data_IF_807476921410
#
_entry.id   IF_807476921410
#
_cell.length_a   1.000
_cell.length_b   1.000
_cell.length_c   1.000
_cell.angle_alpha   90.00
_cell.angle_beta   90.00
_cell.angle_gamma   90.00
#
_symmetry.space_group_name_H-M   'P 1'
#
loop_
_entity.id
_entity.type
_entity.pdbx_description
1 polymer ?
#
# COMPACT_ATOMS: atom_id res chain seq x y z
N UNK A 1 33.57 40.71 -76.35
CA UNK A 1 33.53 39.31 -76.06
C UNK A 1 34.49 39.17 -75.34
N UNK A 2 33.78 38.42 -73.53
CA UNK A 2 35.06 38.30 -72.83
C UNK A 2 35.72 39.02 -71.78
N UNK A 3 34.85 38.90 -70.45
CA UNK A 3 35.60 39.32 -69.11
C UNK A 3 36.17 40.80 -68.63
N UNK A 4 35.75 40.77 -67.29
CA UNK A 4 36.09 41.08 -66.25
C UNK A 4 35.72 40.98 -64.65
N UNK A 5 35.93 40.25 -64.11
CA UNK A 5 35.68 40.63 -61.94
C UNK A 5 36.11 41.05 -61.41
N UNK A 6 35.92 41.20 -59.90
CA UNK A 6 36.32 41.71 -59.18
C UNK A 6 36.66 43.16 -58.39
N UNK A 7 36.10 43.51 -57.36
CA UNK A 7 36.50 44.36 -56.32
C UNK A 7 35.69 45.21 -55.64
N UNK A 8 35.06 44.84 -54.69
CA UNK A 8 34.95 46.30 -53.39
C UNK A 8 33.01 46.64 -53.49
N UNK A 9 32.73 45.62 -52.18
CA UNK A 9 32.61 46.85 -51.50
C UNK A 9 31.75 46.32 -50.42
N UNK A 10 32.31 46.13 -49.21
CA UNK A 10 32.13 45.73 -47.65
C UNK A 10 31.46 47.29 -47.69
N UNK A 11 29.99 47.12 -47.14
CA UNK A 11 29.46 48.17 -46.06
C UNK A 11 28.34 48.23 -45.79
N UNK A 12 27.88 47.19 -44.63
CA UNK A 12 25.96 47.39 -44.41
C UNK A 12 26.17 46.84 -42.70
N UNK A 13 26.43 47.88 -41.72
CA UNK A 13 25.17 48.66 -40.90
C UNK A 13 24.74 47.22 -39.90
N UNK A 14 24.81 47.14 -38.48
CA UNK A 14 23.61 46.76 -37.26
C UNK A 14 24.48 47.63 -36.89
N UNK A 15 23.74 48.45 -36.25
CA UNK A 15 23.83 49.35 -34.96
C UNK A 15 23.07 49.28 -33.99
N UNK A 16 23.12 48.51 -32.85
CA UNK A 16 22.61 48.37 -31.87
C UNK A 16 20.73 47.90 -31.50
N UNK A 17 21.18 47.02 -30.61
CA UNK A 17 19.62 46.20 -30.51
C UNK A 17 20.00 45.30 -28.81
N UNK A 18 19.55 45.61 -27.82
CA UNK A 18 19.75 44.85 -26.61
C UNK A 18 20.10 44.25 -26.39
N UNK A 19 20.78 44.37 -25.71
CA UNK A 19 20.73 43.60 -24.25
C UNK A 19 19.70 43.04 -23.11
N UNK A 20 18.88 41.77 -23.54
CA UNK A 20 18.15 41.14 -22.98
C UNK A 20 17.86 39.70 -23.10
N UNK A 21 19.05 39.19 -23.15
CA UNK A 21 18.72 37.44 -23.13
C UNK A 21 19.23 36.95 -21.98
N UNK A 22 17.58 37.67 -21.11
CA UNK A 22 17.64 36.55 -20.13
C UNK A 22 17.20 35.32 -20.09
N UNK A 23 18.26 34.43 -20.13
CA UNK A 23 18.23 32.92 -19.48
C UNK A 23 17.54 33.14 -18.37
N UNK A 24 15.93 33.60 -18.45
CA UNK A 24 15.23 32.87 -17.73
C UNK A 24 15.03 30.92 -18.21
N UNK A 25 16.36 30.80 -17.32
CA UNK A 25 16.21 29.63 -16.41
C UNK A 25 14.76 29.22 -15.84
N UNK A 26 14.20 29.03 -16.92
CA UNK A 26 12.68 28.42 -15.95
C UNK A 26 13.53 26.55 -15.76
N UNK A 27 14.29 26.79 -14.86
CA UNK A 27 14.28 25.90 -13.57
C UNK A 27 12.98 25.58 -13.33
N UNK A 28 11.99 24.94 -13.99
CA UNK A 28 10.92 24.44 -12.70
C UNK A 28 11.85 23.79 -12.53
N UNK A 29 12.15 24.13 -11.05
CA UNK A 29 12.47 22.89 -9.93
C UNK A 29 11.49 21.93 -9.65
N UNK A 30 11.82 21.22 -10.68
CA UNK A 30 11.17 19.51 -10.19
C UNK A 30 11.43 19.51 -8.39
N UNK A 31 11.08 20.40 -8.09
CA UNK A 31 11.21 19.72 -6.43
C UNK A 31 10.64 18.24 -6.66
N UNK A 32 11.71 17.39 -6.56
CA UNK A 32 11.40 16.00 -6.22
C UNK A 32 10.61 15.87 -5.61
N UNK A 33 9.02 15.22 -5.89
CA UNK A 33 8.12 14.88 -4.91
C UNK A 33 8.46 13.66 -3.92
N UNK A 34 8.68 14.26 -2.90
CA UNK A 34 8.74 13.35 -1.76
C UNK A 34 7.18 12.14 -1.77
N UNK A 35 7.74 10.96 -1.74
CA UNK A 35 7.01 10.35 -1.57
C UNK A 35 7.21 9.62 -0.16
N UNK A 36 6.29 9.64 0.89
CA UNK A 36 5.61 9.51 2.05
C UNK A 36 5.14 7.65 1.75
N UNK A 37 5.17 6.75 2.66
CA UNK A 37 5.05 5.55 2.82
C UNK A 37 4.69 5.24 4.62
N UNK A 38 3.75 4.25 3.92
CA UNK A 38 3.73 4.09 5.88
C UNK A 38 2.71 2.64 5.53
N UNK A 39 3.32 1.56 6.35
CA UNK A 39 3.37 0.08 5.95
C UNK A 39 3.31 -0.68 7.28
N UNK A 40 2.24 -1.78 7.45
CA UNK A 40 2.44 -2.30 8.52
C UNK A 40 1.58 -3.93 7.65
N UNK A 41 2.41 -4.89 8.33
CA UNK A 41 2.56 -6.41 8.57
C UNK A 41 0.70 -7.05 9.42
N UNK A 42 0.19 -7.79 8.60
CA UNK A 42 -1.11 -8.55 9.21
C UNK A 42 -0.80 -9.74 9.59
N UNK A 43 -1.24 -9.60 10.85
CA UNK A 43 -0.57 -11.14 11.75
C UNK A 43 -2.10 -11.44 12.72
N UNK A 44 -2.58 -11.20 12.70
CA UNK A 44 -3.67 -11.13 13.67
C UNK A 44 -5.25 -11.38 13.04
N UNK A 45 -5.25 -12.44 13.32
CA UNK A 45 -7.08 -12.98 12.82
C UNK A 45 -8.34 -12.86 13.83
N UNK A 46 -8.92 -12.34 13.25
CA UNK A 46 -10.39 -12.93 14.85
C UNK A 46 -11.79 -13.02 14.05
N UNK A 47 -12.35 -13.45 14.30
CA UNK A 47 -13.76 -13.35 13.93
C UNK A 47 -14.92 -13.22 14.86
N UNK A 48 -16.22 -12.92 14.15
CA UNK A 48 -17.58 -12.92 15.19
C UNK A 48 -18.46 -12.84 14.19
N UNK A 49 -19.46 -13.53 14.97
CA UNK A 49 -20.52 -14.29 14.40
C UNK A 49 -21.96 -13.84 15.07
N UNK A 50 -22.81 -13.27 15.00
CA UNK A 50 -24.23 -13.18 14.93
C UNK A 50 -25.66 -13.46 14.10
N UNK A 51 -26.12 -14.29 14.83
CA UNK A 51 -27.67 -14.58 14.13
C UNK A 51 -28.61 -13.69 14.53
N UNK A 52 -28.91 -12.83 13.78
CA UNK A 52 -30.43 -11.92 13.67
C UNK A 52 -31.52 -11.88 12.75
N UNK A 53 -32.04 -13.34 13.23
CA UNK A 53 -34.00 -13.83 12.05
C UNK A 53 -33.91 -12.25 11.89
N UNK A 54 -34.12 -13.12 9.99
CA UNK A 54 -34.17 -13.66 9.27
C UNK A 54 -32.38 -13.90 8.70
N UNK A 55 -31.56 -12.85 9.37
CA UNK A 55 -30.19 -12.91 9.24
C UNK A 55 -29.05 -13.34 9.72
N UNK A 56 -28.20 -13.74 8.91
CA UNK A 56 -26.95 -14.80 9.50
C UNK A 56 -26.06 -13.55 8.79
N UNK A 57 -24.83 -13.08 10.03
CA UNK A 57 -23.82 -12.13 9.82
C UNK A 57 -22.29 -12.48 10.45
N UNK A 58 -21.65 -12.57 9.88
CA UNK A 58 -19.95 -13.06 10.17
C UNK A 58 -18.96 -11.89 9.46
N UNK A 59 -18.35 -10.84 11.02
CA UNK A 59 -17.35 -10.34 10.51
C UNK A 59 -16.01 -10.82 10.73
N UNK A 60 -15.07 -10.71 10.04
CA UNK A 60 -13.58 -11.80 10.26
C UNK A 60 -12.96 -10.39 9.84
N UNK A 61 -11.80 -10.28 11.06
CA UNK A 61 -10.69 -9.08 11.22
C UNK A 61 -9.27 -9.53 10.53
N UNK A 62 -8.59 -9.22 9.92
CA UNK A 62 -6.86 -9.78 9.84
C UNK A 62 -6.44 -8.34 9.72
N UNK A 63 -5.80 -7.95 11.04
CA UNK A 63 -5.49 -6.84 11.64
C UNK A 63 -3.42 -6.40 12.00
N UNK A 64 -2.77 -6.17 11.58
CA UNK A 64 -1.61 -5.72 12.41
C UNK A 64 -1.57 -5.55 13.89
N UNK A 65 -0.85 -6.46 14.36
CA UNK A 65 -0.21 -6.40 16.21
C UNK A 65 0.50 -5.10 16.12
N UNK A 66 1.26 -4.42 15.81
CA UNK A 66 2.22 -3.47 15.46
C UNK A 66 1.62 -2.14 14.39
N UNK A 67 0.99 -1.11 15.25
CA UNK A 67 0.44 -0.21 14.34
C UNK A 67 1.54 0.21 14.10
N UNK A 68 1.71 0.92 12.30
CA UNK A 68 2.36 1.91 11.98
C UNK A 68 2.16 3.27 12.00
N UNK A 69 3.39 4.49 12.11
CA UNK A 69 3.26 5.45 12.86
C UNK A 69 3.97 6.23 11.18
N UNK A 70 3.50 7.59 10.88
CA UNK A 70 4.22 8.31 10.19
C UNK A 70 4.34 9.97 10.84
N UNK A 71 5.17 10.10 11.14
CA UNK A 71 5.62 11.46 11.33
C UNK A 71 5.52 12.58 10.09
N UNK A 72 5.11 13.70 9.53
CA UNK A 72 5.23 14.13 8.44
C UNK A 72 4.93 15.68 9.18
N UNK A 73 5.07 16.79 9.29
CA UNK A 73 4.88 18.20 8.60
C UNK A 73 3.73 18.03 7.09
N UNK A 74 2.88 18.49 7.03
CA UNK A 74 1.62 18.48 5.71
C UNK A 74 1.79 20.09 5.96
N UNK A 75 1.84 20.73 6.79
CA UNK A 75 1.68 22.27 6.38
C UNK A 75 2.95 23.11 5.71
N UNK A 76 4.18 22.37 5.62
CA UNK A 76 5.43 22.62 4.63
C UNK A 76 5.59 21.81 3.57
N UNK A 77 5.10 20.91 3.22
CA UNK A 77 4.62 20.19 1.97
C UNK A 77 4.52 20.72 0.72
N UNK A 78 4.47 20.63 0.01
CA UNK A 78 4.39 20.61 -1.88
C UNK A 78 3.53 19.74 -1.34
N UNK A 79 3.02 18.90 -2.73
CA UNK A 79 2.17 17.89 -3.16
C UNK A 79 2.75 16.77 -3.34
N UNK A 80 2.55 15.99 -2.14
CA UNK A 80 3.27 14.68 -2.04
C UNK A 80 2.44 13.59 -2.17
N UNK A 81 2.87 12.80 -2.67
CA UNK A 81 2.62 11.11 -2.69
C UNK A 81 2.55 10.56 -1.68
N UNK A 82 1.24 9.71 -1.11
CA UNK A 82 1.42 9.22 0.41
C UNK A 82 0.72 7.65 -0.07
N UNK A 83 1.56 6.90 0.32
CA UNK A 83 1.19 5.28 -0.26
C UNK A 83 1.06 4.32 1.02
N UNK A 84 -0.09 3.50 1.19
CA UNK A 84 -0.42 2.88 2.58
C UNK A 84 -0.69 1.48 2.12
N UNK A 85 0.40 0.57 2.97
CA UNK A 85 0.69 -0.61 2.92
C UNK A 85 0.18 -1.87 3.45
N UNK A 86 -0.98 -2.73 3.07
CA UNK A 86 -1.12 -3.70 4.35
C UNK A 86 -0.34 -4.87 3.27
N UNK A 87 0.62 -5.61 4.26
CA UNK A 87 1.39 -6.80 3.56
C UNK A 87 0.74 -8.11 4.51
N UNK A 88 1.01 -9.30 3.69
CA UNK A 88 0.86 -10.45 4.88
C UNK A 88 2.56 -10.94 5.37
N UNK A 89 3.17 -11.05 6.41
CA UNK A 89 4.09 -11.96 6.68
C UNK A 89 4.45 -12.70 5.67
N UNK A 90 6.16 -12.60 5.70
CA UNK A 90 6.76 -13.25 4.64
C UNK A 90 6.48 -14.57 4.59
N UNK A 91 6.58 -15.47 3.54
CA UNK A 91 6.30 -16.95 3.37
C UNK A 91 4.67 -16.85 3.48
N UNK A 92 3.81 -15.62 3.65
CA UNK A 92 2.15 -16.25 3.49
C UNK A 92 1.69 -15.13 2.73
N UNK A 93 0.45 -15.82 2.55
CA UNK A 93 -0.42 -14.95 1.57
C UNK A 93 -2.18 -14.60 2.00
N UNK A 94 -2.25 -13.53 2.06
CA UNK A 94 -3.49 -13.12 2.56
C UNK A 94 -5.20 -14.19 1.44
N UNK A 95 -5.74 -14.67 1.94
CA UNK A 95 -7.15 -15.74 1.67
C UNK A 95 -8.38 -15.00 2.24
N UNK A 96 -9.46 -14.77 1.10
CA UNK A 96 -10.57 -13.91 1.40
C UNK A 96 -11.56 -15.18 0.89
N UNK A 97 -12.33 -16.01 1.37
CA UNK A 97 -13.00 -17.23 0.90
C UNK A 97 -14.36 -16.81 1.92
N UNK A 98 -15.28 -15.93 1.84
CA UNK A 98 -16.61 -16.02 2.42
C UNK A 98 -17.06 -17.41 2.01
N UNK A 99 -18.26 -17.90 3.09
CA UNK A 99 -18.96 -19.14 3.01
C UNK A 99 -19.76 -19.48 1.75
N UNK A 100 -19.92 -20.81 1.34
CA UNK A 100 -20.55 -20.54 0.28
C UNK A 100 -22.22 -19.99 0.82
N UNK A 101 -22.31 -19.58 -0.13
CA UNK A 101 -24.05 -18.51 -0.68
C UNK A 101 -23.99 -17.77 0.20
N UNK A 102 -22.87 -17.13 0.68
CA UNK A 102 -23.21 -16.00 1.43
C UNK A 102 -22.12 -14.76 0.37
N UNK A 103 -23.08 -13.23 0.72
CA UNK A 103 -22.69 -11.97 0.19
C UNK A 103 -21.42 -11.44 1.02
N UNK A 104 -20.30 -11.02 0.61
CA UNK A 104 -19.69 -10.28 1.41
C UNK A 104 -18.94 -9.19 0.79
N UNK A 105 -18.20 -8.33 1.61
CA UNK A 105 -17.90 -6.99 1.50
C UNK A 105 -16.33 -7.03 2.56
N UNK A 106 -15.79 -6.38 1.87
CA UNK A 106 -14.17 -6.43 2.36
C UNK A 106 -13.80 -4.52 2.47
N UNK A 107 -13.62 -4.05 3.81
CA UNK A 107 -12.60 -3.24 3.77
C UNK A 107 -11.27 -3.23 4.19
N UNK A 108 -10.86 -2.70 3.46
CA UNK A 108 -9.34 -2.09 4.05
C UNK A 108 -9.48 -0.54 4.68
N UNK A 109 -8.61 -1.20 5.80
CA UNK A 109 -8.75 0.02 7.46
C UNK A 109 -7.45 0.82 7.54
N UNK A 110 -7.27 2.29 7.38
CA UNK A 110 -6.58 2.77 8.47
C UNK A 110 -7.45 3.41 9.02
N UNK A 111 -7.10 3.85 10.51
CA UNK A 111 -7.87 4.83 11.36
C UNK A 111 -6.99 5.10 12.30
N UNK A 112 -7.00 6.27 12.67
CA UNK A 112 -5.93 7.16 13.54
C UNK A 112 -6.69 6.96 14.83
N UNK A 113 -8.08 6.66 14.85
CA UNK A 113 -8.57 7.03 16.15
C UNK A 113 -10.35 7.32 16.26
N UNK A 114 -10.41 7.27 17.75
CA UNK A 114 -11.93 7.61 17.81
C UNK A 114 -12.17 8.90 17.59
N UNK A 115 -12.88 9.44 16.24
CA UNK A 115 -13.76 10.74 16.00
C UNK A 115 -14.35 11.46 17.12
N UNK A 116 -14.52 12.19 17.50
CA UNK A 116 -15.36 13.12 17.85
C UNK A 116 -15.88 14.18 17.25
N UNK A 117 -16.56 14.31 16.19
CA UNK A 117 -17.76 15.14 15.53
C UNK A 117 -18.60 14.37 14.59
N UNK A 118 -19.69 14.94 14.29
CA UNK A 118 -20.81 14.95 13.15
C UNK A 118 -20.01 15.03 12.11
N UNK A 119 -19.29 16.46 11.94
CA UNK A 119 -18.73 17.03 11.07
C UNK A 119 -17.75 16.61 9.85
N UNK A 120 -18.32 15.84 8.04
CA UNK A 120 -17.44 15.67 7.71
C UNK A 120 -17.33 16.79 6.52
N UNK A 121 -16.41 17.96 7.02
CA UNK A 121 -15.75 18.51 5.97
C UNK A 121 -14.15 17.64 5.34
N UNK A 122 -14.33 16.49 5.50
CA UNK A 122 -13.55 15.65 5.19
C UNK A 122 -13.65 15.72 3.43
N UNK A 123 -12.40 16.42 2.48
CA UNK A 123 -12.41 16.70 1.32
C UNK A 123 -11.98 14.69 0.71
N UNK A 124 -12.58 13.86 0.24
CA UNK A 124 -12.23 12.38 0.25
C UNK A 124 -11.49 12.80 -1.14
N UNK A 125 -10.18 12.12 -0.98
CA UNK A 125 -9.06 12.01 -1.71
C UNK A 125 -9.18 10.51 -2.41
N UNK A 126 -9.47 10.77 -3.61
CA UNK A 126 -9.63 9.51 -4.51
C UNK A 126 -8.50 8.73 -4.61
N UNK A 127 -7.67 7.43 -4.02
CA UNK A 127 -6.94 6.86 -4.24
C UNK A 127 -6.84 5.84 -5.17
N UNK A 128 -5.91 5.41 -5.86
CA UNK A 128 -5.39 3.79 -6.45
C UNK A 128 -5.33 3.05 -5.61
N UNK A 129 -6.03 1.75 -5.93
CA UNK A 129 -5.91 0.10 -4.56
C UNK A 129 -5.09 -0.66 -5.72
N UNK A 130 -3.73 -1.27 -5.39
CA UNK A 130 -3.45 -1.87 -6.15
C UNK A 130 -3.09 -3.26 -5.35
N UNK A 131 -3.29 -4.27 -5.58
CA UNK A 131 -2.88 -5.86 -5.34
C UNK A 131 -1.70 -6.24 -5.78
N UNK A 132 -0.61 -6.86 -4.78
CA UNK A 132 0.42 -7.72 -5.34
C UNK A 132 -0.07 -9.22 -4.93
N UNK A 133 0.02 -10.34 -5.81
CA UNK A 133 -0.11 -11.16 -6.54
C UNK A 133 -1.46 -11.68 -6.51
N UNK A 134 -2.23 -10.88 -6.48
CA UNK A 134 -3.92 -10.89 -6.58
C UNK A 134 -4.29 -12.07 -7.90
N UNK A 135 -5.09 -13.19 -7.28
CA UNK A 135 -5.22 -14.36 -8.02
C UNK A 135 -7.20 -14.28 -7.27
N UNK A 136 -7.95 -14.20 -8.10
CA UNK A 136 -9.32 -13.92 -7.85
C UNK A 136 -9.81 -12.43 -8.60
N UNK A 137 -11.13 -12.25 -8.21
CA UNK A 137 -11.63 -10.61 -8.48
C UNK A 137 -12.22 -10.12 -7.57
N UNK A 138 -12.60 -9.16 -7.09
CA UNK A 138 -13.30 -8.08 -6.57
C UNK A 138 -14.93 -7.75 -7.45
N UNK A 139 -16.02 -7.66 -7.16
CA UNK A 139 -16.68 -6.54 -7.98
C UNK A 139 -16.82 -5.40 -7.60
N UNK A 140 -16.65 -4.74 -9.06
CA UNK A 140 -16.58 -2.89 -8.82
C UNK A 140 -15.42 -2.29 -8.60
N UNK A 141 -15.25 -1.16 -8.62
CA UNK A 141 -14.41 -0.28 -8.70
C UNK A 141 -13.61 0.20 -7.07
N UNK A 142 -12.29 -0.47 -7.12
CA UNK A 142 -12.19 -0.10 -5.18
C UNK A 142 -12.03 1.40 -5.05
N UNK A 143 -12.88 2.35 -4.30
CA UNK A 143 -12.76 2.73 -4.21
C UNK A 143 -12.06 3.52 -3.03
N UNK A 144 -10.95 4.66 -2.82
CA UNK A 144 -10.13 4.63 -1.55
C UNK A 144 -10.92 6.28 -1.49
N UNK A 145 -10.85 6.17 0.09
CA UNK A 145 -11.32 7.65 0.79
C UNK A 145 -9.99 7.75 1.74
N UNK A 146 -10.00 9.07 1.71
CA UNK A 146 -9.09 9.75 2.17
C UNK A 146 -9.53 10.80 3.25
N UNK A 147 -9.94 10.64 4.83
CA UNK A 147 -10.23 11.77 5.31
C UNK A 147 -9.47 12.42 6.48
N UNK A 148 -9.12 13.87 6.14
CA UNK A 148 -8.74 14.66 7.29
C UNK A 148 -8.93 15.18 7.74
N UNK A 149 -9.62 15.68 9.16
CA UNK A 149 -10.65 16.13 9.93
C UNK A 149 -9.84 16.74 11.49
N UNK A 150 -10.12 17.88 11.09
CA UNK A 150 -9.86 18.23 12.52
C UNK A 150 -10.88 17.87 13.65
N UNK A 151 -10.18 16.99 14.44
CA UNK A 151 -11.03 16.65 15.91
C UNK A 151 -11.12 17.77 17.08
N UNK A 152 -12.02 18.06 17.71
CA UNK A 152 -11.87 19.05 18.99
C UNK A 152 -10.83 18.70 19.54
N UNK A 153 -9.77 19.99 19.92
CA UNK A 153 -8.49 19.84 20.49
C UNK A 153 -8.40 18.30 21.10
N UNK A 154 -7.31 17.52 21.17
CA UNK A 154 -5.97 18.09 19.82
C UNK A 154 -5.59 16.40 19.57
N UNK A 155 -6.72 15.88 18.41
CA UNK A 155 -6.62 14.73 17.87
C UNK A 155 -6.51 15.03 16.26
N UNK A 156 -5.85 14.87 15.55
CA UNK A 156 -6.50 14.69 13.92
C UNK A 156 -6.62 13.63 13.99
N UNK A 157 -7.89 13.27 13.00
CA UNK A 157 -8.71 12.29 12.45
C UNK A 157 -7.91 11.94 11.17
N UNK A 158 -7.25 11.27 11.31
CA UNK A 158 -6.73 10.08 9.67
C UNK A 158 -7.13 9.03 9.35
N UNK A 159 -8.07 8.71 8.18
CA UNK A 159 -8.64 7.49 7.79
C UNK A 159 -8.47 6.91 6.41
N UNK A 160 -7.80 6.41 6.16
CA UNK A 160 -7.67 5.59 4.96
C UNK A 160 -8.66 4.13 4.78
N UNK A 161 -9.98 4.14 4.03
CA UNK A 161 -10.67 2.92 4.03
C UNK A 161 -10.83 3.16 2.29
N UNK A 162 -10.67 1.60 1.88
CA UNK A 162 -11.16 0.92 0.36
C UNK A 162 -12.28 -0.47 0.94
N UNK A 163 -13.59 -0.10 0.07
CA UNK A 163 -14.88 -1.07 0.47
C UNK A 163 -14.53 -2.09 -0.97
N UNK A 164 -14.20 -3.33 -1.19
CA UNK A 164 -14.50 -3.85 -1.94
C UNK A 164 -15.98 -4.98 -2.34
N UNK A 165 -16.59 -5.53 -2.97
CA UNK A 165 -17.47 -6.57 -2.53
C UNK A 165 -16.58 -7.98 -3.23
N UNK A 166 -17.81 -9.31 -2.84
CA UNK A 166 -16.90 -10.30 -3.71
C UNK A 166 -18.52 -11.02 -4.05
N UNK A 167 -18.75 -11.67 -4.79
CA UNK A 167 -19.54 -12.47 -5.58
C UNK A 167 -19.41 -13.81 -4.40
N UNK A 168 -20.61 -14.32 -4.27
CA UNK A 168 -20.68 -15.20 -3.72
C UNK A 168 -19.84 -16.88 -4.31
N UNK A 169 -19.52 -17.46 -3.23
CA UNK A 169 -18.50 -18.40 -3.70
C UNK A 169 -17.51 -17.96 -4.27
N UNK A 170 -16.90 -16.92 -4.36
CA UNK A 170 -15.44 -16.59 -4.76
C UNK A 170 -14.24 -16.52 -3.39
N UNK A 171 -13.18 -17.32 -4.27
CA UNK A 171 -11.89 -16.99 -3.48
C UNK A 171 -11.18 -16.00 -3.65
N UNK A 172 -10.38 -14.80 -3.36
CA UNK A 172 -9.02 -14.33 -3.36
C UNK A 172 -8.05 -13.69 -2.61
N UNK A 173 -7.16 -14.24 -2.87
CA UNK A 173 -5.83 -14.33 -2.31
C UNK A 173 -5.06 -13.29 -2.76
N UNK A 174 -4.15 -12.64 -2.20
CA UNK A 174 -2.72 -11.79 -2.77
C UNK A 174 -2.10 -11.61 -1.47
N UNK A 175 -1.04 -11.02 -1.69
CA UNK A 175 -0.06 -10.71 -0.84
C UNK A 175 0.50 -9.77 0.22
N UNK A 176 -0.24 -8.53 -0.89
CA UNK A 176 -0.23 -7.38 -0.20
C UNK A 176 -1.35 -6.24 -0.79
N UNK A 177 -1.84 -5.31 -0.41
CA UNK A 177 -2.57 -4.21 -0.60
C UNK A 177 -1.64 -3.07 -0.77
N UNK A 178 -1.79 -2.38 -1.28
CA UNK A 178 -1.58 -0.66 -1.36
C UNK A 178 -2.77 0.31 -1.86
N UNK A 179 -2.50 1.31 -1.22
CA UNK A 179 -3.71 2.68 -1.22
C UNK A 179 -2.68 3.94 -1.80
N UNK A 180 -2.46 4.30 -3.43
CA UNK A 180 -1.49 5.18 -2.74
C UNK A 180 -2.60 6.51 -3.47
N UNK A 181 -2.60 8.00 -3.35
CA UNK A 181 -2.69 9.12 -3.62
C UNK A 181 -2.25 10.21 -3.61
N UNK A 182 -2.11 10.62 -3.96
CA UNK A 182 -1.39 12.50 -3.88
C UNK A 182 -2.44 13.30 -3.17
N UNK A 183 -1.53 13.71 -1.94
CA UNK A 183 -1.86 14.67 -0.54
C UNK A 183 -1.34 16.45 -1.93
N UNK A 184 -2.48 17.10 -2.17
CA UNK A 184 -1.86 18.40 -2.43
C UNK A 184 -1.88 19.50 -1.42
N UNK A 185 -1.34 20.53 -1.58
CA UNK A 185 -1.04 21.75 -0.49
C UNK A 185 -2.58 22.68 -0.76
N UNK A 186 -2.72 22.31 0.45
CA UNK A 186 -4.07 22.67 1.18
C UNK A 186 -5.24 21.81 1.33
N UNK A 187 -5.07 20.28 1.02
CA UNK A 187 -5.95 19.09 1.40
C UNK A 187 -5.94 18.52 3.63
N UNK A 188 -4.78 19.29 4.05
CA UNK A 188 -4.42 19.21 5.17
C UNK A 188 -4.40 20.42 5.88
N UNK A 189 -5.49 20.71 6.67
CA UNK A 189 -5.27 22.01 7.52
C UNK A 189 -4.68 21.94 9.10
N UNK A 190 -4.08 20.90 8.91
CA UNK A 190 -2.88 21.23 10.72
C UNK A 190 -1.87 20.43 10.26
N UNK A 191 -0.83 20.72 11.05
CA UNK A 191 0.26 20.26 11.44
C UNK A 191 -0.07 18.55 11.96
N UNK A 192 0.24 17.33 11.07
CA UNK A 192 0.29 16.21 11.93
C UNK A 192 1.79 15.67 12.43
N UNK A 193 2.08 16.32 13.82
CA UNK A 193 3.16 15.92 14.51
C UNK A 193 3.35 14.57 14.24
N UNK A 194 2.44 13.59 14.56
CA UNK A 194 2.71 12.35 14.12
C UNK A 194 0.62 11.28 14.07
N UNK A 195 0.87 11.09 12.62
CA UNK A 195 -0.09 9.89 12.95
C UNK A 195 0.47 8.80 13.28
N UNK A 196 -0.17 7.98 14.60
CA UNK A 196 0.10 6.58 14.58
C UNK A 196 -1.94 6.17 14.31
N UNK A 197 -1.41 4.61 13.63
CA UNK A 197 -2.53 4.05 13.21
C UNK A 197 -2.93 3.81 14.14
N UNK A 198 -4.98 4.08 14.92
CA UNK A 198 -5.36 2.83 15.99
C UNK A 198 -5.85 1.87 15.53
N UNK A 199 -6.54 1.66 14.12
CA UNK A 199 -6.93 0.66 13.13
C UNK A 199 -5.85 0.70 12.22
N UNK A 200 -5.57 -1.33 11.90
CA UNK A 200 -4.61 -1.45 10.74
C UNK A 200 -5.09 -2.58 10.32
N UNK A 201 -6.03 -2.88 9.38
CA UNK A 201 -7.07 -3.98 8.94
C UNK A 201 -7.69 -3.91 7.89
N UNK A 202 -7.42 -5.75 8.03
CA UNK A 202 -8.54 -6.20 6.81
C UNK A 202 -9.60 -6.60 7.58
N UNK A 203 -11.01 -5.98 7.32
CA UNK A 203 -11.96 -6.29 7.72
C UNK A 203 -13.11 -6.71 6.65
N UNK A 204 -13.87 -7.84 6.53
CA UNK A 204 -14.96 -8.74 6.23
C UNK A 204 -16.42 -8.58 6.98
N UNK A 205 -17.40 -8.32 6.46
CA UNK A 205 -18.61 -8.43 6.36
C UNK A 205 -19.41 -8.80 5.56
N UNK A 206 -19.52 -11.01 6.02
CA UNK A 206 -20.33 -11.38 5.01
C UNK A 206 -21.86 -11.60 5.55
N UNK A 207 -22.93 -12.03 5.38
CA UNK A 207 -24.04 -11.92 5.18
C UNK A 207 -24.74 -12.79 4.59
N UNK A 208 -25.89 -13.64 4.93
CA UNK A 208 -26.50 -14.88 4.25
C UNK A 208 -27.97 -14.56 5.01
N UNK A 209 -29.14 -14.25 3.68
CA UNK A 209 -30.51 -14.73 3.88
C UNK A 209 -30.93 -16.01 3.77
N UNK A 210 -31.28 -16.26 5.01
CA UNK A 210 -32.09 -17.65 4.92
C UNK A 210 -32.52 -18.01 6.14
N UNK A 211 -32.40 -19.18 6.85
CA UNK A 211 -31.97 -20.09 8.03
C UNK A 211 -30.84 -19.48 8.67
N UNK A 212 -31.21 -20.00 10.02
CA UNK A 212 -29.52 -19.88 10.77
C UNK A 212 -28.44 -20.82 9.97
N UNK A 213 -28.02 -20.39 9.83
CA UNK A 213 -26.10 -21.35 9.37
C UNK A 213 -25.42 -21.42 10.18
N UNK A 214 -25.03 -22.55 10.90
CA UNK A 214 -23.46 -22.59 11.78
C UNK A 214 -22.87 -20.81 11.75
N UNK A 215 -21.69 -21.06 12.91
CA UNK A 215 -20.76 -19.91 12.86
C UNK A 215 -19.67 -20.31 11.59
N UNK A 216 -19.31 -19.88 10.28
CA UNK A 216 -18.32 -19.67 9.84
C UNK A 216 -17.13 -20.18 10.03
N UNK A 217 -16.71 -19.34 11.08
CA UNK A 217 -15.42 -19.56 11.58
C UNK A 217 -14.87 -18.40 10.82
N UNK A 218 -13.33 -17.76 10.93
CA UNK A 218 -12.63 -16.47 9.71
C UNK A 218 -12.39 -17.15 8.89
N UNK A 219 -12.99 -16.26 8.04
CA UNK A 219 -12.63 -16.36 6.63
C UNK A 219 -12.10 -15.41 5.35
N UNK A 220 -11.29 -14.63 6.66
CA UNK A 220 -10.25 -13.82 6.13
C UNK A 220 -8.93 -14.64 6.65
N UNK A 221 -8.17 -15.11 6.27
CA UNK A 221 -7.00 -15.88 6.90
C UNK A 221 -5.32 -15.80 6.25
N UNK A 222 -4.68 -15.56 7.01
CA UNK A 222 -3.25 -16.10 6.66
C UNK A 222 -3.19 -17.36 6.23
N UNK A 223 -2.53 -17.75 5.46
CA UNK A 223 -2.23 -19.18 4.69
C UNK A 223 -0.76 -18.81 4.29
N UNK A 224 0.34 -19.72 5.00
CA UNK A 224 1.26 -20.22 3.91
C UNK A 224 1.40 -20.61 2.88
N UNK A 225 2.70 -19.68 1.67
CA UNK A 225 2.30 -19.62 0.60
C UNK A 225 3.11 -21.38 0.42
N UNK A 226 3.58 -21.82 0.95
CA UNK A 226 4.57 -22.84 1.30
C UNK A 226 5.63 -22.37 0.72
N UNK A 227 6.92 -22.04 1.70
CA UNK A 227 8.02 -22.28 0.95
C UNK A 227 8.36 -23.47 0.19
N UNK A 228 8.91 -23.07 -1.14
CA UNK A 228 9.66 -24.35 -1.86
C UNK A 228 10.02 -25.69 -1.18
N UNK A 229 9.55 -26.35 -0.61
CA UNK A 229 9.51 -27.35 -0.32
C UNK A 229 11.22 -27.75 -1.25
N UNK A 230 12.57 -27.57 -0.75
CA UNK A 230 13.84 -27.48 -0.81
C UNK A 230 13.48 -29.05 -2.11
N UNK A 231 14.26 -28.96 -3.27
CA UNK A 231 13.83 -29.78 -3.81
C UNK A 231 14.83 -31.14 -3.71
N UNK A 232 14.69 -32.70 -3.99
CA UNK A 232 15.69 -33.32 -2.78
C UNK A 232 17.08 -33.33 -3.45
N UNK A 233 17.55 -32.68 -4.47
CA UNK A 233 18.75 -32.40 -4.94
C UNK A 233 19.19 -31.51 -4.19
N UNK A 234 18.73 -30.23 -3.52
CA UNK A 234 18.77 -29.72 -2.75
C UNK A 234 19.46 -29.81 -1.27
N UNK A 235 18.65 -30.59 -0.57
CA UNK A 235 19.30 -31.51 0.05
C UNK A 235 20.88 -32.96 0.37
N UNK A 236 20.57 -32.87 -1.15
CA UNK A 236 22.04 -34.25 -1.17
C UNK A 236 22.94 -32.66 -1.67
N UNK A 237 22.89 -31.80 -2.21
CA UNK A 237 24.05 -30.65 -2.18
C UNK A 237 24.10 -30.42 -0.96
N UNK A 238 23.30 -30.10 0.19
CA UNK A 238 23.35 -29.62 1.73
C UNK A 238 24.08 -30.72 2.27
N UNK A 239 23.95 -32.10 2.15
CA UNK A 239 24.42 -33.23 2.37
C UNK A 239 25.56 -33.34 2.25
N UNK A 240 26.27 -32.68 1.15
CA UNK A 240 26.90 -33.32 0.01
C UNK A 240 28.41 -31.98 0.62
N UNK A 241 27.82 -30.94 1.24
CA UNK A 241 28.42 -29.80 1.56
C UNK A 241 29.13 -29.77 2.91
N UNK A 242 28.08 -30.90 3.72
CA UNK A 242 28.35 -31.31 5.37
C UNK A 242 29.40 -32.34 5.11
N UNK A 243 29.49 -33.25 4.09
CA UNK A 243 30.42 -34.19 4.20
C UNK A 243 31.65 -33.95 3.88
N UNK A 244 31.92 -32.45 2.90
CA UNK A 244 33.22 -32.21 2.60
C UNK A 244 33.57 -31.42 3.87
N UNK A 245 32.47 -30.61 4.23
CA UNK A 245 33.34 -30.35 5.51
C UNK A 245 33.67 -30.90 6.59
N UNK A 246 33.17 -32.21 6.97
CA UNK A 246 33.23 -33.06 7.84
C UNK A 246 34.71 -33.50 7.21
N UNK A 247 34.97 -33.81 6.41
CA UNK A 247 36.50 -34.70 5.73
C UNK A 247 37.55 -32.95 5.71
N UNK A 248 37.45 -31.99 5.61
CA UNK A 248 38.40 -30.88 5.96
C UNK A 248 38.51 -30.84 7.18
N UNK A 249 37.42 -30.98 8.09
CA UNK A 249 37.80 -30.46 9.59
C UNK A 249 38.62 -32.28 10.13
N UNK A 250 38.52 -33.42 9.52
CA UNK A 250 38.67 -34.45 9.99
C UNK A 250 40.93 -34.43 9.51
N UNK A 251 40.95 -33.93 8.25
CA UNK A 251 42.35 -33.82 8.11
C UNK A 251 42.76 -32.81 8.72
N UNK A 252 42.57 -31.36 8.83
CA UNK A 252 43.17 -30.39 9.79
C UNK A 252 43.28 -31.17 11.30
N UNK A 253 42.79 -31.79 12.03
CA UNK A 253 42.44 -32.46 13.11
C UNK A 253 43.69 -33.24 13.20
N UNK A 254 44.21 -34.59 12.05
CA UNK A 254 45.06 -35.16 11.87
C UNK A 254 47.14 -34.81 11.92
N UNK A 255 46.65 -33.51 11.99
CA UNK A 255 48.37 -32.36 11.60
C UNK A 255 48.51 -31.69 12.85
N UNK A 256 48.03 -31.70 13.80
CA UNK A 256 48.08 -31.17 15.20
C UNK A 256 48.68 -32.21 16.17
N UNK A 257 48.90 -33.50 15.97
CA UNK A 257 49.41 -34.66 16.55
C UNK A 257 50.81 -34.86 16.30
#
# INVERSE_FOLDING_TARGET
MIRLPFGLLFKYVLRRGLVLGAFATLGSALSAQVALSLSGELDTVTSQYAYNSPYSGSTSYLSASIKPTLTYNFTTAGDTQLTVTWSAPAGQKIVIAPPPGWSASIGILLDSGSRTGSDFDGHGIMGATTFTDLTGSFTGPATANVVFAPATPPVNYYQVSTYLSMAPDTEVTFTGVSITYLLTAGSVHEDYAAITAATFAIIGNASFNGAEVGDPGAWITLESTGAPIPEPATYAALLGLGVLGFIAWRRRSARTV
#
